data_IF_730752636166
#
_entry.id   IF_730752636166
#
_cell.length_a   1.000
_cell.length_b   1.000
_cell.length_c   1.000
_cell.angle_alpha   90.00
_cell.angle_beta   90.00
_cell.angle_gamma   90.00
#
_symmetry.space_group_name_H-M   'P 1'
#
loop_
_entity.id
_entity.type
_entity.pdbx_description
1 polymer ?
#
# COMPACT_ATOMS: atom_id res chain seq x y z
N UNK A 1 -15.01 -16.63 -9.23
CA UNK A 1 -15.25 -16.29 -7.99
C UNK A 1 -16.45 -15.51 -8.39
N UNK A 2 -17.11 -15.26 -7.55
CA UNK A 2 -18.83 -14.74 -8.16
C UNK A 2 -18.66 -12.95 -8.30
N UNK A 3 -19.18 -12.23 -9.14
CA UNK A 3 -19.22 -11.21 -8.92
C UNK A 3 -20.13 -10.16 -7.85
N UNK A 4 -19.93 -9.34 -6.73
CA UNK A 4 -20.86 -8.45 -6.45
C UNK A 4 -21.21 -7.47 -6.71
N UNK A 5 -22.07 -6.36 -6.41
CA UNK A 5 -22.57 -5.27 -6.52
C UNK A 5 -22.53 -4.48 -5.33
N UNK A 6 -21.31 -3.52 -5.29
CA UNK A 6 -21.36 -2.46 -4.20
C UNK A 6 -21.89 -1.13 -4.90
N UNK A 7 -23.19 -0.22 -4.32
CA UNK A 7 -23.39 1.03 -4.53
C UNK A 7 -22.83 1.84 -3.18
N UNK A 8 -21.79 2.89 -3.34
CA UNK A 8 -21.58 4.07 -3.09
C UNK A 8 -21.58 5.45 -3.31
N UNK A 9 -21.38 6.62 -2.69
CA UNK A 9 -21.78 7.86 -3.27
C UNK A 9 -19.77 8.22 -3.19
N UNK A 10 -20.10 9.03 -4.47
CA UNK A 10 -18.58 9.56 -4.20
C UNK A 10 -19.18 11.32 -4.83
N UNK A 11 -18.16 12.53 -4.94
CA UNK A 11 -18.51 13.77 -5.15
C UNK A 11 -18.34 13.19 -6.98
N UNK A 12 -19.40 14.67 -7.50
CA UNK A 12 -19.63 14.31 -8.87
C UNK A 12 -18.09 14.58 -9.52
N UNK A 13 -17.12 15.65 -9.29
CA UNK A 13 -16.45 15.93 -9.71
C UNK A 13 -15.13 14.88 -9.98
N UNK A 14 -15.09 13.63 -8.95
CA UNK A 14 -14.59 12.44 -8.89
C UNK A 14 -15.09 11.39 -9.98
N UNK A 15 -16.69 11.47 -10.04
CA UNK A 15 -16.82 10.44 -11.43
C UNK A 15 -16.32 10.87 -12.29
N UNK A 16 -15.96 12.55 -12.49
CA UNK A 16 -16.24 12.69 -14.30
C UNK A 16 -14.80 12.83 -14.35
N UNK A 17 -13.49 12.40 -13.51
CA UNK A 17 -12.48 12.37 -13.22
C UNK A 17 -12.00 10.94 -14.20
N UNK A 18 -12.83 9.76 -13.11
CA UNK A 18 -13.14 8.15 -13.76
C UNK A 18 -13.39 8.10 -14.92
N UNK A 19 -14.81 9.33 -15.60
CA UNK A 19 -15.40 8.76 -16.96
C UNK A 19 -13.94 8.89 -18.29
N UNK A 20 -13.50 10.60 -17.77
CA UNK A 20 -12.26 10.48 -18.60
C UNK A 20 -10.91 9.90 -18.84
N UNK A 21 -10.73 9.31 -17.36
CA UNK A 21 -9.43 8.18 -17.42
C UNK A 21 -9.97 6.69 -18.15
N UNK A 22 -10.97 6.53 -17.83
CA UNK A 22 -11.64 5.19 -18.58
C UNK A 22 -11.63 5.48 -19.97
N UNK A 23 -12.47 6.10 -20.99
CA UNK A 23 -12.71 7.22 -21.75
C UNK A 23 -11.18 6.83 -22.41
N UNK A 24 -10.24 7.31 -21.65
CA UNK A 24 -8.74 7.57 -22.54
C UNK A 24 -7.86 6.44 -22.46
N UNK A 25 -8.39 5.34 -21.56
CA UNK A 25 -7.71 4.04 -21.82
C UNK A 25 -8.21 2.86 -22.53
N UNK A 26 -9.46 3.72 -23.08
CA UNK A 26 -10.33 2.26 -23.30
C UNK A 26 -11.26 0.94 -22.70
N UNK A 27 -11.43 2.03 -21.38
CA UNK A 27 -12.02 0.78 -20.21
C UNK A 27 -13.22 1.40 -20.27
N UNK A 28 -13.90 0.48 -19.05
CA UNK A 28 -15.09 1.08 -18.42
C UNK A 28 -14.61 1.20 -16.85
N UNK A 29 -15.67 2.27 -16.21
CA UNK A 29 -15.40 2.31 -14.85
C UNK A 29 -15.06 1.37 -14.03
N UNK A 30 -15.53 0.09 -14.11
CA UNK A 30 -15.83 -0.65 -13.11
C UNK A 30 -14.06 -1.28 -13.02
N UNK A 31 -13.40 -1.32 -14.44
CA UNK A 31 -12.03 -1.62 -14.78
C UNK A 31 -11.16 -0.36 -13.67
N UNK A 32 -11.29 1.15 -13.99
CA UNK A 32 -10.66 1.83 -13.50
C UNK A 32 -10.94 1.84 -11.24
N UNK A 33 -11.97 1.35 -10.79
CA UNK A 33 -12.75 1.60 -9.75
C UNK A 33 -12.09 -0.10 -9.13
N UNK A 34 -12.24 -1.24 -9.77
CA UNK A 34 -11.17 -2.40 -9.34
C UNK A 34 -9.49 -2.01 -8.90
N UNK A 35 -8.90 -1.21 -10.31
CA UNK A 35 -7.30 -1.10 -9.88
C UNK A 35 -6.79 -0.37 -8.80
N UNK A 36 -7.98 0.59 -8.67
CA UNK A 36 -8.06 1.53 -7.24
C UNK A 36 -8.16 0.80 -6.01
N UNK A 37 -9.28 -0.18 -6.04
CA UNK A 37 -9.70 -1.03 -4.62
C UNK A 37 -8.59 -1.80 -4.31
N UNK A 38 -7.75 -2.58 -6.00
CA UNK A 38 -6.72 -3.62 -5.25
C UNK A 38 -5.64 -2.77 -4.97
N UNK A 39 -5.15 -1.95 -5.77
CA UNK A 39 -3.92 -0.93 -5.33
C UNK A 39 -4.22 -0.59 -3.33
N UNK A 40 -4.90 -0.16 -3.36
CA UNK A 40 -5.59 -0.05 -1.48
C UNK A 40 -5.67 -0.85 -0.90
N UNK A 41 -6.31 -1.97 -0.99
CA UNK A 41 -6.45 -3.43 -0.59
C UNK A 41 -4.77 -3.70 -0.47
N UNK A 42 -3.88 -3.98 -1.04
CA UNK A 42 -3.20 -4.77 -1.38
C UNK A 42 -1.67 -3.49 -0.68
N UNK A 43 -1.51 -2.74 -0.47
CA UNK A 43 -1.26 -1.32 0.24
C UNK A 43 -1.13 -1.71 1.86
N UNK A 44 -2.81 -1.31 2.11
CA UNK A 44 -3.05 -1.86 3.83
C UNK A 44 -2.71 -3.18 4.25
N UNK A 45 -2.90 -4.58 3.15
CA UNK A 45 -2.67 -5.56 3.65
C UNK A 45 -0.95 -6.07 3.81
N UNK A 46 -0.04 -5.64 2.77
CA UNK A 46 1.17 -5.58 3.09
C UNK A 46 1.68 -4.54 4.26
N UNK A 47 0.96 -3.44 4.62
CA UNK A 47 0.76 -2.69 5.86
C UNK A 47 1.15 -3.50 7.36
N UNK A 48 -0.73 -4.11 7.31
CA UNK A 48 -1.03 -4.91 8.71
C UNK A 48 0.22 -6.04 8.79
N UNK A 49 0.48 -6.83 7.85
CA UNK A 49 0.90 -8.03 7.72
C UNK A 49 2.46 -7.33 8.58
N UNK A 50 3.35 -6.38 7.54
CA UNK A 50 4.85 -5.84 8.16
C UNK A 50 4.67 -5.42 9.58
N UNK A 51 3.27 -4.73 10.00
CA UNK A 51 3.16 -4.39 11.65
C UNK A 51 3.50 -5.72 12.42
N UNK A 52 1.90 -6.54 12.36
CA UNK A 52 2.15 -8.04 12.65
C UNK A 52 3.42 -8.59 13.18
N UNK A 53 4.36 -8.70 11.74
CA UNK A 53 5.61 -9.06 11.81
C UNK A 53 6.53 -8.44 12.60
N UNK A 54 6.52 -6.88 12.63
CA UNK A 54 7.87 -6.11 13.37
C UNK A 54 7.63 -6.38 14.74
N UNK A 55 6.10 -6.28 15.15
CA UNK A 55 5.27 -7.18 16.38
C UNK A 55 6.36 -8.63 17.20
N UNK A 56 6.05 -9.17 16.26
CA UNK A 56 6.49 -10.36 16.67
C UNK A 56 7.92 -10.93 16.73
N UNK A 57 8.55 -10.32 15.74
CA UNK A 57 10.17 -9.84 16.06
C UNK A 57 10.58 -9.28 17.66
N UNK A 58 9.72 -8.37 17.83
CA UNK A 58 10.24 -7.19 18.55
C UNK A 58 9.75 -8.19 20.16
N UNK A 59 8.64 -8.69 20.08
CA UNK A 59 8.15 -9.59 21.47
C UNK A 59 9.30 -10.84 21.44
N UNK A 60 9.81 -11.66 20.18
CA UNK A 60 10.99 -12.22 20.35
C UNK A 60 12.24 -11.86 20.67
N UNK A 61 12.28 -10.09 20.97
CA UNK A 61 13.73 -9.69 21.46
C UNK A 61 14.74 -9.43 20.12
N UNK A 62 14.31 -9.72 18.95
CA UNK A 62 15.00 -9.89 17.97
C UNK A 62 15.52 -8.58 17.22
N UNK A 63 16.61 -7.41 18.10
CA UNK A 63 16.45 -6.62 17.70
C UNK A 63 18.35 -6.20 17.36
N UNK A 64 18.43 -5.47 16.50
CA UNK A 64 20.07 -5.26 16.35
C UNK A 64 20.65 -4.85 17.57
N UNK A 65 21.56 -5.40 17.64
CA UNK A 65 22.90 -4.90 18.54
C UNK A 65 23.33 -3.58 18.14
N UNK A 66 23.92 -2.94 19.56
CA UNK A 66 24.34 -1.59 19.45
C UNK A 66 25.85 -1.76 18.33
N UNK A 67 26.40 -2.57 18.32
CA UNK A 67 27.43 -2.56 17.31
C UNK A 67 26.85 -2.63 15.97
N UNK A 68 25.85 -3.64 15.36
CA UNK A 68 25.19 -3.16 13.87
C UNK A 68 24.83 -1.60 13.89
N UNK A 69 23.99 -1.11 14.53
CA UNK A 69 23.63 0.04 14.43
C UNK A 69 24.68 1.01 14.33
N UNK A 70 25.62 1.08 14.76
CA UNK A 70 26.97 1.90 14.97
C UNK A 70 27.88 1.68 13.58
N UNK A 71 27.94 0.03 13.03
CA UNK A 71 28.01 -0.16 12.01
C UNK A 71 27.55 0.17 10.56
N UNK A 72 26.05 0.46 10.75
CA UNK A 72 24.77 0.67 10.10
C UNK A 72 25.32 2.09 9.43
N UNK A 73 25.10 3.04 10.67
CA UNK A 73 25.40 4.73 10.66
C UNK A 73 26.69 4.94 10.67
N UNK A 74 27.53 4.41 10.36
CA UNK A 74 29.08 4.67 9.76
C UNK A 74 28.86 4.94 7.97
N UNK A 75 28.27 3.15 7.60
CA UNK A 75 28.19 3.45 6.03
C UNK A 75 27.57 4.41 5.40
N UNK A 76 26.11 4.77 6.61
CA UNK A 76 25.48 5.61 5.74
C UNK A 76 25.60 6.96 5.95
N UNK A 77 26.56 7.36 7.09
CA UNK A 77 27.20 8.91 6.47
C UNK A 77 28.13 9.31 6.27
N UNK A 78 28.55 8.40 4.95
CA UNK A 78 30.38 8.71 4.03
C UNK A 78 31.54 9.05 5.39
N UNK A 79 31.05 8.50 6.62
CA UNK A 79 32.17 8.98 8.15
C UNK A 79 33.07 7.71 7.46
N UNK A 80 34.18 7.93 7.15
CA UNK A 80 35.51 6.86 7.20
C UNK A 80 35.95 7.32 8.56
#
# INVERSE_FOLDING_TARGET
MSKENITFRIDSSKKAVIDALAKGINRDRSYILNEAINAYLEMYQWQIEEIQKGITEADAGDFASDEEVKGTFARLSNAD
#
